data_IF_076473938761
#
_entry.id   IF_076473938761
#
_cell.length_a   1.000
_cell.length_b   1.000
_cell.length_c   1.000
_cell.angle_alpha   90.00
_cell.angle_beta   90.00
_cell.angle_gamma   90.00
#
_symmetry.space_group_name_H-M   'P 1'
#
loop_
_entity.id
_entity.type
_entity.pdbx_description
1 polymer ?
#
# COMPACT_ATOMS: atom_id res chain seq x y z
N UNK A 1 20.76 -1.11 9.37
CA UNK A 1 19.32 -1.50 8.24
C UNK A 1 19.78 -0.85 6.80
N UNK A 2 19.54 -1.93 6.23
CA UNK A 2 20.43 -1.38 4.58
C UNK A 2 19.78 -0.34 3.64
N UNK A 3 19.74 1.00 4.12
CA UNK A 3 18.56 2.02 3.19
C UNK A 3 19.06 2.14 1.75
N UNK A 4 18.71 1.37 1.04
CA UNK A 4 18.70 1.60 -0.34
C UNK A 4 17.54 3.30 -0.30
N UNK A 5 18.45 4.16 -0.79
CA UNK A 5 17.51 5.72 -0.84
C UNK A 5 16.34 5.59 -1.62
N UNK A 6 16.57 4.82 -2.49
CA UNK A 6 15.01 4.34 -3.38
C UNK A 6 14.29 3.14 -2.92
N UNK A 7 13.97 3.08 -1.56
CA UNK A 7 13.92 2.28 -1.05
C UNK A 7 12.17 2.66 -0.93
N UNK A 8 11.26 2.01 -1.41
CA UNK A 8 9.71 2.20 -1.32
C UNK A 8 9.37 1.38 0.72
N UNK A 9 8.47 2.53 1.01
CA UNK A 9 8.13 1.77 2.13
C UNK A 9 6.53 2.11 2.27
N UNK A 10 5.99 1.09 2.52
CA UNK A 10 4.64 1.01 2.77
C UNK A 10 4.07 0.78 4.06
N UNK A 11 2.92 2.06 4.40
CA UNK A 11 2.66 2.43 6.09
C UNK A 11 1.18 1.29 5.94
N UNK A 12 0.73 1.08 6.87
CA UNK A 12 -0.80 0.34 6.77
C UNK A 12 -1.27 0.65 8.25
N UNK A 13 -2.92 1.12 8.48
CA UNK A 13 -3.51 1.28 9.32
C UNK A 13 -4.77 0.00 9.30
N UNK A 14 -4.69 -1.23 10.39
CA UNK A 14 -5.28 -2.04 9.94
C UNK A 14 -6.74 -2.22 10.70
N UNK A 15 -7.62 -2.20 9.86
CA UNK A 15 -8.83 -2.27 10.48
C UNK A 15 -9.91 -2.59 9.47
N UNK A 16 -10.74 -4.08 10.03
CA UNK A 16 -11.41 -4.71 9.42
C UNK A 16 -12.64 -3.84 8.65
N UNK A 17 -13.15 -2.64 9.16
CA UNK A 17 -14.39 -1.89 8.97
C UNK A 17 -13.63 -0.70 7.90
N UNK A 18 -12.28 -0.57 8.06
CA UNK A 18 -11.40 0.33 7.21
C UNK A 18 -9.82 0.40 7.14
N UNK A 19 -9.21 -0.07 6.03
CA UNK A 19 -7.51 -0.23 6.54
C UNK A 19 -7.23 1.04 5.62
N UNK A 20 -6.06 2.08 5.96
CA UNK A 20 -5.58 2.75 6.03
C UNK A 20 -4.25 2.25 4.91
N UNK A 21 -3.84 2.98 4.14
CA UNK A 21 -2.59 2.66 3.27
C UNK A 21 -2.12 3.59 2.50
N UNK A 22 -0.97 3.52 3.21
CA UNK A 22 0.42 4.81 2.54
C UNK A 22 1.74 4.42 1.76
N UNK A 23 1.84 4.63 1.04
CA UNK A 23 3.22 4.15 -0.14
C UNK A 23 3.94 5.92 0.20
N UNK A 24 5.15 5.43 0.67
CA UNK A 24 6.37 6.35 0.59
C UNK A 24 7.44 6.29 0.12
N UNK A 25 8.00 6.83 -1.02
CA UNK A 25 9.73 6.91 -0.94
C UNK A 25 10.18 7.34 -0.02
N UNK A 26 12.07 7.29 -0.26
CA UNK A 26 12.97 8.40 0.39
C UNK A 26 12.32 9.66 0.51
N UNK A 27 13.28 10.35 1.24
CA UNK A 27 13.23 10.68 2.88
C UNK A 27 11.33 11.14 3.11
N UNK A 28 11.15 10.25 2.70
CA UNK A 28 9.36 10.24 3.61
C UNK A 28 8.03 11.20 2.29
N UNK A 29 8.27 10.93 1.17
CA UNK A 29 7.30 11.42 0.35
C UNK A 29 6.58 10.75 0.24
N UNK A 30 5.19 11.36 0.14
CA UNK A 30 4.15 10.52 -0.30
C UNK A 30 3.90 10.47 -1.34
N UNK A 31 3.89 9.08 -2.02
CA UNK A 31 3.61 8.75 -3.22
C UNK A 31 2.00 8.30 -3.43
N UNK A 32 1.51 7.78 -2.18
CA UNK A 32 0.23 7.55 -2.44
C UNK A 32 -0.30 7.53 -1.02
N UNK A 33 -1.75 7.45 -0.61
CA UNK A 33 -2.27 7.69 0.51
C UNK A 33 -3.57 7.09 -0.03
N UNK A 34 -4.46 5.93 0.75
CA UNK A 34 -5.74 5.52 0.32
C UNK A 34 -6.40 4.46 1.59
N UNK A 35 -7.60 4.10 2.04
CA UNK A 35 -8.35 3.88 2.54
C UNK A 35 -9.50 3.04 2.39
N UNK A 36 -8.88 2.07 2.26
CA UNK A 36 -10.30 0.59 2.25
C UNK A 36 -11.32 0.63 2.66
N UNK A 37 -12.65 0.84 2.91
CA UNK A 37 -13.86 0.99 3.57
C UNK A 37 -14.50 -0.72 3.07
N UNK A 38 -14.63 -1.55 4.13
CA UNK A 38 -15.78 -2.48 3.86
C UNK A 38 -16.44 -2.40 4.60
N UNK A 39 -17.93 -2.69 3.78
CA UNK A 39 -19.48 -2.96 4.08
C UNK A 39 -19.10 -4.09 5.31
N UNK A 40 -19.83 -3.98 6.60
CA UNK A 40 -20.16 -5.30 7.22
C UNK A 40 -21.00 -6.20 6.29
N UNK A 41 -20.64 -7.35 6.90
CA UNK A 41 -20.85 -8.57 6.38
C UNK A 41 -19.46 -9.95 6.61
N UNK A 42 -19.62 -10.72 6.00
CA UNK A 42 -18.61 -11.96 6.36
C UNK A 42 -17.24 -11.36 6.22
N UNK A 43 -16.61 -11.47 7.27
CA UNK A 43 -15.31 -11.40 7.45
C UNK A 43 -13.91 -11.92 5.94
N UNK A 44 -14.06 -12.90 5.31
CA UNK A 44 -13.53 -13.58 4.44
C UNK A 44 -13.69 -12.45 3.16
N UNK A 45 -14.79 -12.10 2.74
CA UNK A 45 -15.33 -11.56 1.49
C UNK A 45 -14.47 -10.13 1.83
N UNK A 46 -14.90 -9.47 3.14
CA UNK A 46 -13.82 -7.89 3.67
C UNK A 46 -12.37 -7.93 3.05
N UNK A 47 -11.64 -9.10 4.19
CA UNK A 47 -10.54 -9.38 4.01
C UNK A 47 -10.35 -9.40 2.65
N UNK A 48 -10.46 -10.34 2.01
CA UNK A 48 -10.20 -10.64 0.10
C UNK A 48 -10.60 -8.99 -0.24
N UNK A 49 -10.86 -8.07 -0.11
CA UNK A 49 -11.38 -6.88 -0.59
C UNK A 49 -9.96 -5.97 -0.20
N UNK A 50 -9.74 -6.37 1.10
CA UNK A 50 -8.55 -5.22 1.55
C UNK A 50 -7.25 -6.17 0.77
N UNK A 51 -7.02 -6.90 0.86
CA UNK A 51 -5.96 -7.76 0.13
C UNK A 51 -5.33 -7.73 -1.37
N UNK A 52 -7.24 -7.71 -2.09
CA UNK A 52 -6.32 -6.76 -3.27
C UNK A 52 -6.07 -6.12 -3.47
N UNK A 53 -6.99 -4.87 -3.12
CA UNK A 53 -6.03 -3.36 -2.57
C UNK A 53 -4.85 -3.58 -2.73
N UNK A 54 -3.78 -3.94 -1.76
CA UNK A 54 -3.06 -4.60 -1.18
C UNK A 54 -2.22 -4.87 -2.53
N UNK A 55 -2.08 -6.03 -3.35
CA UNK A 55 -1.92 -5.96 -4.17
C UNK A 55 -1.90 -5.11 -5.10
N UNK A 56 -2.71 -4.76 -5.49
CA UNK A 56 -2.37 -3.95 -6.42
C UNK A 56 -1.52 -2.51 -6.41
N UNK A 57 -1.56 -2.03 -5.20
CA UNK A 57 -0.48 -1.18 -4.46
C UNK A 57 0.72 -1.42 -4.74
N UNK A 58 1.29 -2.68 -4.10
CA UNK A 58 2.34 -3.38 -4.42
C UNK A 58 2.63 -3.31 -5.87
N UNK A 59 1.93 -3.81 -6.69
CA UNK A 59 2.14 -4.31 -8.48
C UNK A 59 2.53 -2.69 -8.94
N UNK A 60 1.93 -1.65 -8.52
CA UNK A 60 2.13 -0.20 -9.01
C UNK A 60 3.02 0.34 -8.42
N UNK A 61 3.27 0.21 -7.02
CA UNK A 61 4.81 0.95 -6.50
C UNK A 61 5.79 -0.04 -7.02
N UNK A 62 5.78 -1.24 -7.16
CA UNK A 62 6.69 -1.79 -8.22
C UNK A 62 7.24 -1.15 -9.29
N UNK A 63 5.80 -0.68 -10.39
CA UNK A 63 6.07 -0.39 -11.48
C UNK A 63 6.66 1.24 -11.57
N UNK A 64 5.94 1.81 -10.44
CA UNK A 64 7.15 3.19 -10.40
C UNK A 64 8.66 3.20 -9.89
N UNK A 65 8.78 1.98 -9.52
CA UNK A 65 10.70 2.18 -9.32
C UNK A 65 11.13 1.55 -10.48
N UNK A 66 10.54 0.94 -11.82
CA UNK A 66 11.43 0.67 -12.59
C UNK A 66 11.37 1.62 -13.99
N UNK A 67 10.92 2.79 -13.78
CA UNK A 67 10.80 3.63 -14.44
C UNK A 67 12.30 5.34 -14.26
N UNK A 68 12.60 4.78 -13.20
CA UNK A 68 14.18 5.87 -12.61
C UNK A 68 15.00 5.55 -12.80
N UNK A 69 15.13 4.76 -13.77
CA UNK A 69 16.92 4.21 -14.11
C UNK A 69 17.18 5.05 -15.62
N UNK A 70 17.69 6.58 -15.35
CA UNK A 70 18.69 6.79 -16.27
C UNK A 70 19.99 6.24 -16.55
#
# INVERSE_FOLDING_TARGET
MSSNPNGLILGIDPGLAGTGFALLSGPGTVLSSTTVVTKPGPDGARLLAITRHLRELLTDGARGVRHTRV
#
